data_IF_938132593488
#
_entry.id   IF_938132593488
#
_cell.length_a   1.000
_cell.length_b   1.000
_cell.length_c   1.000
_cell.angle_alpha   90.00
_cell.angle_beta   90.00
_cell.angle_gamma   90.00
#
_symmetry.space_group_name_H-M   'P 1'
#
loop_
_entity.id
_entity.type
_entity.pdbx_description
1 polymer ?
#
# COMPACT_ATOMS: atom_id res chain seq x y z
N UNK A 1 -11.05 -4.42 -2.35
CA UNK A 1 -9.96 -3.77 -3.10
C UNK A 1 -10.05 -3.26 -4.13
N UNK A 2 -9.46 -2.53 -4.57
CA UNK A 2 -9.85 -1.19 -5.69
C UNK A 2 -8.59 -0.91 -6.51
N UNK A 3 -8.93 -1.29 -7.69
CA UNK A 3 -8.11 -0.90 -8.57
C UNK A 3 -8.41 0.91 -9.47
N UNK A 4 -7.40 1.48 -8.96
CA UNK A 4 -7.90 3.26 -9.61
C UNK A 4 -7.05 3.44 -10.05
N UNK A 5 -6.60 4.24 -11.50
CA UNK A 5 -5.71 4.89 -12.30
C UNK A 5 -6.52 6.18 -12.56
N UNK A 6 -5.71 7.06 -12.23
CA UNK A 6 -5.85 8.81 -12.39
C UNK A 6 -7.22 9.06 -12.31
N UNK A 7 -8.27 8.54 -11.69
CA UNK A 7 -9.46 9.03 -10.89
C UNK A 7 -9.47 9.02 -9.91
N UNK A 8 -8.38 9.24 -8.67
CA UNK A 8 -8.36 9.30 -7.25
C UNK A 8 -9.60 10.12 -6.73
N UNK A 9 -9.60 11.53 -7.32
CA UNK A 9 -10.55 12.43 -6.70
C UNK A 9 -12.56 11.98 -6.80
N UNK A 10 -12.37 10.99 -8.26
CA UNK A 10 -13.72 10.09 -8.08
C UNK A 10 -13.66 8.98 -7.25
N UNK A 11 -12.79 8.52 -6.74
CA UNK A 11 -12.49 7.99 -5.68
C UNK A 11 -13.16 8.02 -4.39
N UNK A 12 -12.44 9.49 -4.21
CA UNK A 12 -12.29 10.18 -2.88
C UNK A 12 -14.26 10.95 -2.51
N UNK A 13 -14.66 11.02 -3.62
CA UNK A 13 -15.67 11.77 -3.37
C UNK A 13 -17.18 10.68 -3.55
N UNK A 14 -16.86 9.61 -4.15
CA UNK A 14 -17.65 8.47 -3.65
C UNK A 14 -17.29 7.47 -2.67
N UNK A 15 -16.48 7.64 -2.03
CA UNK A 15 -16.18 7.11 -0.68
C UNK A 15 -17.03 7.86 0.15
N UNK A 16 -16.77 9.60 -0.05
CA UNK A 16 -17.26 10.32 1.31
C UNK A 16 -18.69 10.19 1.18
N UNK A 17 -19.15 10.04 -0.17
CA UNK A 17 -20.36 9.76 0.11
C UNK A 17 -21.48 8.74 0.24
N UNK A 18 -20.50 7.57 -0.11
CA UNK A 18 -21.03 6.31 0.01
C UNK A 18 -20.97 5.87 1.75
N UNK A 19 -20.05 6.21 2.08
CA UNK A 19 -19.38 5.91 3.54
C UNK A 19 -19.26 4.71 4.08
N UNK A 20 -18.47 3.92 2.88
CA UNK A 20 -18.66 2.65 3.44
C UNK A 20 -17.63 2.06 4.55
N UNK A 21 -17.98 1.67 5.37
CA UNK A 21 -17.70 0.46 6.40
C UNK A 21 -16.44 -0.50 6.46
N UNK A 22 -16.18 -0.89 5.51
CA UNK A 22 -15.47 -1.69 5.47
C UNK A 22 -13.98 -1.43 4.61
N UNK A 23 -12.23 -1.86 5.06
CA UNK A 23 -11.29 -1.25 4.66
C UNK A 23 -11.32 -1.02 3.36
N UNK A 24 -10.89 -0.13 3.15
CA UNK A 24 -10.84 0.13 1.39
C UNK A 24 -9.50 0.35 0.97
N UNK A 25 -8.31 -1.37 0.21
CA UNK A 25 -7.39 -0.78 0.24
C UNK A 25 -7.15 -1.01 -1.55
N UNK A 26 -5.93 0.01 -2.13
CA UNK A 26 -6.05 0.00 -3.46
C UNK A 26 -4.53 -0.59 -3.78
N UNK A 27 -4.94 -1.08 -4.80
CA UNK A 27 -3.66 -2.45 -5.26
C UNK A 27 -3.34 -1.36 -6.41
N UNK A 28 -1.67 -1.77 -6.85
CA UNK A 28 -1.02 -1.23 -7.94
C UNK A 28 -0.38 0.31 -7.09
N UNK A 29 -0.15 0.66 -5.80
CA UNK A 29 -0.38 1.93 -5.84
C UNK A 29 1.39 2.20 -6.45
N UNK A 30 1.50 3.37 -7.18
CA UNK A 30 2.79 3.51 -7.87
C UNK A 30 3.06 5.14 -8.09
N UNK A 31 2.16 5.82 -7.06
CA UNK A 31 2.41 7.40 -7.20
C UNK A 31 4.07 7.81 -6.07
N UNK A 32 3.82 9.17 -6.47
CA UNK A 32 4.61 9.58 -4.79
C UNK A 32 3.99 9.75 -3.33
N UNK A 33 4.82 10.48 -2.64
CA UNK A 33 4.69 10.62 -1.18
C UNK A 33 3.69 11.52 -1.22
N UNK A 34 3.51 12.11 -1.47
CA UNK A 34 2.83 13.33 -1.31
C UNK A 34 0.75 13.03 -1.66
N UNK A 35 0.66 11.78 -2.62
CA UNK A 35 -0.42 10.97 -3.50
C UNK A 35 -0.92 10.11 -2.26
N UNK A 36 -0.06 9.43 -1.37
CA UNK A 36 -0.05 8.19 -1.31
C UNK A 36 -0.60 8.96 0.44
N UNK A 37 0.25 10.38 0.55
CA UNK A 37 -0.69 10.73 2.19
C UNK A 37 -2.15 11.09 1.97
N UNK A 38 -1.90 11.87 0.84
CA UNK A 38 -3.85 11.83 0.42
C UNK A 38 -4.56 11.08 0.76
N UNK A 39 -4.27 10.20 -0.08
CA UNK A 39 -5.61 8.62 0.14
C UNK A 39 -5.32 8.24 1.41
N UNK A 40 -4.13 7.99 2.25
CA UNK A 40 -4.18 7.60 3.20
C UNK A 40 -4.81 8.65 4.45
N UNK A 41 -4.81 10.01 3.99
CA UNK A 41 -5.33 10.75 4.96
C UNK A 41 -6.91 11.15 4.78
N UNK A 42 -7.39 10.05 3.93
CA UNK A 42 -8.94 9.64 3.19
C UNK A 42 -9.41 8.82 3.99
N UNK A 43 -8.33 7.57 4.27
CA UNK A 43 -8.71 6.52 5.46
C UNK A 43 -8.44 5.12 4.11
N UNK A 44 -7.69 5.73 3.23
CA UNK A 44 -7.58 4.34 2.61
C UNK A 44 -6.00 3.45 2.87
N UNK A 45 -6.08 2.52 2.63
CA UNK A 45 -4.98 1.33 2.26
C UNK A 45 -4.76 1.66 1.69
N UNK A 46 -3.18 0.93 1.62
CA UNK A 46 -2.07 1.13 0.01
C UNK A 46 -1.37 -0.66 0.09
N UNK A 47 -1.26 -0.73 -1.26
CA UNK A 47 -0.91 -1.94 -1.33
C UNK A 47 -0.09 -1.75 -2.98
N UNK A 48 1.63 -1.95 -2.45
CA UNK A 48 2.36 -1.60 -3.44
C UNK A 48 3.04 -2.91 -3.80
N UNK A 49 3.40 -2.69 -5.10
CA UNK A 49 4.06 -4.02 -5.94
C UNK A 49 5.41 -3.49 -6.55
N UNK A 50 5.73 -4.52 -7.88
CA UNK A 50 7.58 -4.15 -8.30
C UNK A 50 7.48 -3.07 -8.88
N UNK A 51 6.98 -1.76 -8.65
CA UNK A 51 6.99 -0.80 -8.85
C UNK A 51 8.02 -0.03 -7.58
N UNK A 52 8.07 -0.36 -6.56
CA UNK A 52 9.13 -0.17 -5.51
C UNK A 52 10.20 -0.57 -5.63
N UNK A 53 10.44 -1.33 -6.42
CA UNK A 53 11.67 -1.93 -7.45
C UNK A 53 12.80 -0.90 -7.94
N UNK A 54 11.71 -0.32 -8.88
CA UNK A 54 12.11 0.03 -10.10
C UNK A 54 11.94 2.31 -9.75
N UNK A 55 11.22 1.96 -8.84
CA UNK A 55 10.93 3.86 -8.59
C UNK A 55 11.32 4.47 -7.14
N UNK A 56 12.42 5.12 -7.23
CA UNK A 56 12.63 6.01 -6.18
C UNK A 56 11.83 6.76 -5.45
N UNK A 57 10.57 7.44 -6.31
CA UNK A 57 9.48 7.92 -5.58
C UNK A 57 8.60 7.32 -4.91
N UNK A 58 8.29 5.94 -5.28
CA UNK A 58 7.53 4.76 -4.80
C UNK A 58 8.34 4.45 -3.58
N UNK A 59 9.60 3.87 -3.33
CA UNK A 59 10.42 3.50 -2.36
C UNK A 59 10.26 4.64 -1.54
N UNK A 60 10.11 5.78 -2.18
CA UNK A 60 10.25 6.86 -0.37
C UNK A 60 8.75 7.06 0.03
N UNK A 61 8.36 6.93 -0.84
CA UNK A 61 6.57 7.27 -0.77
C UNK A 61 6.00 6.15 0.55
N UNK A 62 6.42 4.80 0.42
CA UNK A 62 6.86 3.66 0.94
C UNK A 62 7.48 4.06 2.13
N UNK A 63 8.79 4.04 2.14
CA UNK A 63 9.88 4.57 3.45
C UNK A 63 9.17 5.32 4.25
N UNK A 64 8.49 6.24 4.06
CA UNK A 64 7.63 7.42 4.94
C UNK A 64 6.05 7.31 5.20
N UNK A 65 6.15 6.00 4.79
CA UNK A 65 4.78 5.75 5.24
C UNK A 65 4.23 4.89 6.65
N UNK A 66 3.92 5.56 7.79
CA UNK A 66 3.69 4.73 8.88
C UNK A 66 2.33 3.98 9.23
N UNK A 67 1.45 4.47 8.28
CA UNK A 67 -0.07 3.67 8.52
C UNK A 67 0.35 2.49 8.06
N UNK A 68 -1.06 1.65 8.25
CA UNK A 68 -0.72 0.23 7.35
C UNK A 68 -1.33 0.22 6.24
N UNK A 69 0.06 -0.34 5.23
CA UNK A 69 -0.12 -0.80 4.23
C UNK A 69 0.38 -2.31 3.86
N UNK A 70 0.70 -2.35 2.25
CA UNK A 70 0.19 -4.31 1.84
C UNK A 70 1.34 -3.85 0.90
N UNK A 71 1.73 -5.76 0.46
CA UNK A 71 2.76 -6.15 -0.47
C UNK A 71 2.00 -6.92 -1.17
N UNK A 72 2.23 -7.03 -2.97
CA UNK A 72 1.49 -7.69 -4.13
C UNK A 72 2.76 -7.62 -4.89
N UNK A 73 2.20 -8.90 -5.51
CA UNK A 73 3.18 -8.76 -7.50
C UNK A 73 2.00 -8.42 -7.88
N UNK A 74 0.73 -8.38 -7.89
CA UNK A 74 -0.11 -8.02 -9.24
C UNK A 74 0.20 -9.26 -10.27
N UNK A 75 0.19 -8.67 -11.55
CA UNK A 75 0.37 -9.03 -12.44
C UNK A 75 2.21 -9.13 -12.91
N UNK A 76 2.76 -8.89 -11.98
CA UNK A 76 4.33 -8.40 -12.37
C UNK A 76 4.90 -10.56 -11.98
N UNK A 77 5.70 -10.68 -13.13
CA UNK A 77 6.53 -11.72 -12.68
C UNK A 77 7.95 -12.17 -11.59
N UNK A 78 7.77 -11.02 -10.85
CA UNK A 78 8.68 -10.93 -9.98
C UNK A 78 8.04 -11.67 -8.73
N UNK A 79 9.60 -12.37 -8.36
CA UNK A 79 8.97 -13.11 -6.66
C UNK A 79 8.86 -12.24 -5.55
N UNK A 80 7.85 -12.53 -4.78
CA UNK A 80 7.39 -11.40 -4.05
C UNK A 80 8.11 -11.25 -2.96
N UNK A 81 9.27 -11.97 -2.54
CA UNK A 81 10.37 -12.40 -2.11
C UNK A 81 11.39 -11.11 -1.97
N UNK A 82 11.54 -10.74 -3.77
CA UNK A 82 12.00 -9.58 -3.92
C UNK A 82 11.31 -7.98 -3.01
N UNK A 83 10.38 -7.98 -3.56
CA UNK A 83 9.32 -6.87 -3.33
C UNK A 83 9.48 -6.58 -1.17
N UNK A 84 9.25 -7.45 -0.86
CA UNK A 84 9.30 -7.47 0.76
C UNK A 84 11.12 -7.40 1.49
N UNK A 85 11.98 -8.13 0.27
CA UNK A 85 13.33 -7.87 0.83
C UNK A 85 13.67 -6.53 0.73
N UNK A 86 13.58 -5.77 -0.47
CA UNK A 86 13.53 -4.38 -0.93
C UNK A 86 12.89 -3.46 0.60
N UNK A 87 11.48 -3.67 0.93
CA UNK A 87 10.94 -3.07 1.41
C UNK A 87 11.56 -3.02 2.99
N UNK A 88 11.87 -4.39 3.44
CA UNK A 88 12.23 -4.08 4.75
C UNK A 88 14.15 -3.84 4.63
N UNK A 89 14.39 -3.79 3.79
CA UNK A 89 16.11 -2.60 3.94
C UNK A 89 15.65 -1.46 3.93
N UNK A 90 14.43 -0.72 3.09
CA UNK A 90 13.48 0.59 2.76
C UNK A 90 13.32 1.27 4.71
N UNK A 91 12.53 0.01 4.92
CA UNK A 91 12.20 0.04 6.23
C UNK A 91 13.22 -0.23 8.14
N UNK A 92 14.23 -0.51 7.27
CA UNK A 92 15.78 -0.69 8.48
C UNK A 92 14.93 -1.94 9.45
N UNK A 93 13.98 -3.04 8.76
CA UNK A 93 13.96 -4.16 9.69
C UNK A 93 13.93 -5.30 8.91
N UNK A 94 14.10 -6.22 9.70
CA UNK A 94 14.13 -7.55 8.93
C UNK A 94 13.01 -8.30 8.10
N UNK A 95 13.25 -9.08 7.07
CA UNK A 95 11.73 -9.52 6.16
C UNK A 95 10.57 -10.03 7.72
N UNK A 96 11.23 -10.96 8.14
CA UNK A 96 10.03 -11.31 9.30
C UNK A 96 9.58 -10.14 9.99
N UNK A 97 10.23 -9.27 11.01
CA UNK A 97 9.41 -8.45 11.09
C UNK A 97 8.39 -7.68 10.37
N UNK A 98 8.78 -7.58 9.27
CA UNK A 98 7.67 -6.98 8.36
C UNK A 98 6.54 -8.24 7.82
N UNK A 99 6.63 -9.47 7.88
CA UNK A 99 5.60 -10.12 7.66
C UNK A 99 4.67 -9.89 8.94
N UNK A 100 5.40 -10.17 10.50
CA UNK A 100 4.21 -10.05 11.34
C UNK A 100 3.86 -8.83 11.48
N UNK A 101 4.33 -7.50 11.36
CA UNK A 101 3.79 -6.17 10.93
C UNK A 101 2.29 -6.42 9.95
N UNK A 102 2.74 -6.59 8.63
CA UNK A 102 1.59 -6.96 7.57
C UNK A 102 0.96 -7.77 8.14
N UNK A 103 0.91 -8.72 8.96
CA UNK A 103 0.06 -9.66 9.51
C UNK A 103 -0.79 -9.55 10.28
N UNK A 104 -0.19 -8.69 11.69
CA UNK A 104 -0.82 -7.89 12.43
C UNK A 104 -2.04 -6.87 11.96
N UNK A 105 -1.62 -6.00 10.94
CA UNK A 105 -2.26 -5.06 9.99
C UNK A 105 -3.35 -5.88 9.39
N UNK A 106 -3.12 -6.82 8.79
CA UNK A 106 -3.97 -7.70 8.13
C UNK A 106 -5.28 -8.14 9.14
N UNK A 107 -4.97 -8.51 10.23
CA UNK A 107 -6.07 -8.94 11.51
C UNK A 107 -6.61 -7.76 11.99
N UNK A 108 -6.17 -6.78 12.31
CA UNK A 108 -6.75 -5.50 13.01
C UNK A 108 -7.61 -4.69 12.24
N UNK A 109 -7.58 -5.23 10.35
CA UNK A 109 -8.40 -4.84 9.96
C UNK A 109 -9.82 -5.52 9.50
N UNK A 110 -9.75 -6.56 10.36
CA UNK A 110 -10.61 -7.45 9.95
C UNK A 110 -10.74 -8.76 8.54
N UNK A 111 -9.75 -8.65 8.45
CA UNK A 111 -9.36 -9.41 6.89
C UNK A 111 -9.67 -10.83 7.06
N UNK A 112 -9.04 -11.60 8.40
CA UNK A 112 -9.52 -12.85 8.33
C UNK A 112 -10.63 -13.26 8.92
#
# INVERSE_FOLDING_TARGET
ILHCVKAFDELIALKKRLQPTVPMIIHGFNKKQEMAQQLVNQGFYLSFGAAVLKSDEVAFALEKMEQPFFLETDDAAVDIVEIYTKVAELKKITVDELKDIIFENWKKLGLL
#
